data_IF_722729010969
#
_entry.id   IF_722729010969
#
_cell.length_a   1.000
_cell.length_b   1.000
_cell.length_c   1.000
_cell.angle_alpha   90.00
_cell.angle_beta   90.00
_cell.angle_gamma   90.00
#
_symmetry.space_group_name_H-M   'P 1'
#
loop_
_entity.id
_entity.type
_entity.pdbx_description
1 polymer ?
#
# COMPACT_ATOMS: atom_id res chain seq x y z
N UNK A 1 -16.76 -3.98 -55.10
CA UNK A 1 -16.67 -5.07 -54.17
C UNK A 1 -15.60 -3.94 -52.93
N UNK A 2 -16.52 -3.40 -52.27
CA UNK A 2 -16.17 -2.68 -51.10
C UNK A 2 -16.30 -3.73 -49.89
N UNK A 3 -16.55 -4.96 -49.08
CA UNK A 3 -16.81 -5.19 -48.30
C UNK A 3 -15.95 -5.31 -47.30
N UNK A 4 -16.28 -4.46 -45.74
CA UNK A 4 -16.16 -4.61 -44.30
C UNK A 4 -14.58 -5.13 -43.85
N UNK A 5 -14.01 -4.18 -43.38
CA UNK A 5 -12.80 -3.96 -42.58
C UNK A 5 -13.55 -3.38 -41.34
N UNK A 6 -14.50 -3.29 -41.26
CA UNK A 6 -14.93 -2.75 -39.82
C UNK A 6 -15.62 -3.39 -38.58
N UNK A 7 -15.22 -4.77 -38.92
CA UNK A 7 -15.84 -5.37 -37.63
C UNK A 7 -14.70 -6.26 -36.97
N UNK A 8 -13.39 -6.50 -36.97
CA UNK A 8 -12.61 -7.59 -36.18
C UNK A 8 -12.40 -6.67 -34.65
N UNK A 9 -12.30 -5.81 -34.24
CA UNK A 9 -12.04 -5.78 -33.02
C UNK A 9 -13.65 -5.93 -32.21
N UNK A 10 -13.83 -7.03 -31.42
CA UNK A 10 -14.95 -6.97 -30.55
C UNK A 10 -14.49 -6.14 -29.24
N UNK A 11 -15.81 -5.25 -28.82
CA UNK A 11 -15.05 -4.97 -27.58
C UNK A 11 -14.84 -5.44 -26.44
N UNK A 12 -13.50 -5.50 -26.53
CA UNK A 12 -12.72 -6.35 -25.30
C UNK A 12 -13.45 -6.55 -23.95
N UNK A 13 -13.98 -7.61 -23.68
CA UNK A 13 -14.40 -7.86 -22.62
C UNK A 13 -13.63 -7.75 -21.77
N UNK A 14 -13.50 -7.32 -20.18
CA UNK A 14 -12.54 -7.47 -19.38
C UNK A 14 -12.35 -8.72 -19.33
N UNK A 15 -11.42 -8.95 -18.78
CA UNK A 15 -10.71 -10.79 -18.59
C UNK A 15 -11.00 -11.11 -17.35
N UNK A 16 -11.40 -12.38 -17.64
CA UNK A 16 -11.93 -13.37 -16.51
C UNK A 16 -10.93 -13.27 -15.10
N UNK A 17 -9.88 -13.15 -15.33
CA UNK A 17 -8.73 -12.70 -14.30
C UNK A 17 -9.35 -11.94 -13.54
N UNK A 18 -9.65 -10.45 -14.23
CA UNK A 18 -10.17 -8.86 -13.61
C UNK A 18 -11.30 -9.19 -12.96
N UNK A 19 -12.61 -10.16 -13.62
CA UNK A 19 -13.43 -9.93 -12.77
C UNK A 19 -13.39 -10.70 -11.86
N UNK A 20 -12.81 -11.86 -11.81
CA UNK A 20 -12.71 -12.71 -10.38
C UNK A 20 -11.60 -11.94 -8.95
N UNK A 21 -10.68 -11.30 -9.92
CA UNK A 21 -10.04 -10.28 -8.79
C UNK A 21 -10.68 -9.09 -8.00
N UNK A 22 -11.69 -8.67 -9.06
CA UNK A 22 -12.87 -7.55 -8.36
C UNK A 22 -14.06 -8.08 -7.50
N UNK A 23 -14.40 -9.42 -7.98
CA UNK A 23 -15.38 -10.35 -6.92
C UNK A 23 -14.50 -10.42 -5.57
N UNK A 24 -13.35 -11.05 -5.59
CA UNK A 24 -12.59 -11.36 -4.47
C UNK A 24 -12.57 -9.71 -3.57
N UNK A 25 -12.11 -8.97 -4.12
CA UNK A 25 -11.49 -7.54 -3.44
C UNK A 25 -12.38 -6.75 -3.05
N UNK A 26 -14.20 -7.20 -3.76
CA UNK A 26 -15.34 -6.23 -3.54
C UNK A 26 -15.86 -7.25 -2.16
N UNK A 27 -15.79 -8.98 -1.96
CA UNK A 27 -16.02 -9.36 -0.70
C UNK A 27 -15.47 -9.80 0.16
N UNK A 28 -13.91 -9.16 0.11
CA UNK A 28 -12.99 -8.97 1.50
C UNK A 28 -12.50 -7.97 1.92
N UNK A 29 -12.08 -7.84 3.54
CA UNK A 29 -11.55 -6.78 3.69
C UNK A 29 -9.73 -6.43 3.28
N UNK A 30 -9.55 -7.27 2.22
CA UNK A 30 -8.03 -6.95 1.51
C UNK A 30 -7.86 -5.90 1.53
N UNK A 31 -8.45 -5.07 0.47
CA UNK A 31 -8.19 -3.64 0.07
C UNK A 31 -7.97 -3.01 1.02
N UNK A 32 -9.10 -2.65 2.33
CA UNK A 32 -8.97 -1.58 3.43
C UNK A 32 -7.30 -1.96 3.95
N UNK A 33 -7.22 -3.35 4.43
CA UNK A 33 -6.28 -3.93 4.86
C UNK A 33 -4.74 -3.75 4.08
N UNK A 34 -4.43 -3.09 2.52
CA UNK A 34 -3.90 -2.91 2.07
C UNK A 34 -3.81 -1.24 1.67
N UNK A 35 -4.61 -0.45 2.38
CA UNK A 35 -4.61 0.80 2.54
C UNK A 35 -4.04 1.00 3.84
N UNK A 36 -4.80 0.63 4.59
CA UNK A 36 -4.04 0.47 5.89
C UNK A 36 -2.42 0.25 6.08
N UNK A 37 -1.96 -0.64 5.62
CA UNK A 37 -0.42 -1.59 5.65
C UNK A 37 0.28 -0.30 4.72
N UNK A 38 -0.09 0.65 3.90
CA UNK A 38 0.38 1.83 3.52
C UNK A 38 0.66 3.19 4.12
N UNK A 39 -0.68 3.20 4.39
CA UNK A 39 -0.78 4.16 5.62
C UNK A 39 0.14 4.39 6.58
N UNK A 40 0.64 2.47 7.37
CA UNK A 40 1.19 2.64 8.33
C UNK A 40 2.91 2.65 7.80
N UNK A 41 2.96 2.40 6.51
CA UNK A 41 4.79 2.26 6.33
C UNK A 41 4.99 4.08 5.46
N UNK A 42 4.15 4.93 5.18
CA UNK A 42 4.57 6.03 4.47
C UNK A 42 4.63 7.13 5.74
N UNK A 43 4.50 6.88 6.81
CA UNK A 43 4.77 7.16 8.36
C UNK A 43 5.84 6.46 8.99
N UNK A 44 6.27 5.75 8.48
CA UNK A 44 7.26 4.82 9.00
C UNK A 44 8.69 4.58 8.58
N UNK A 45 8.38 4.78 6.86
CA UNK A 45 9.77 5.19 5.84
C UNK A 45 10.52 6.28 6.38
N UNK A 46 11.47 6.76 5.94
CA UNK A 46 12.46 8.08 5.75
C UNK A 46 12.79 7.93 4.30
N UNK A 47 11.42 8.76 3.30
CA UNK A 47 12.04 8.62 2.28
C UNK A 47 13.41 9.18 1.54
N UNK A 48 14.35 9.68 2.33
CA UNK A 48 15.23 9.95 1.66
C UNK A 48 16.51 8.83 2.18
N UNK A 49 16.33 8.38 3.52
CA UNK A 49 17.18 7.20 4.05
C UNK A 49 17.38 6.41 4.34
N UNK A 50 16.09 5.36 3.64
CA UNK A 50 15.69 4.27 3.66
C UNK A 50 16.13 3.67 2.26
N UNK A 51 16.75 2.12 2.48
CA UNK A 51 16.52 1.54 1.54
C UNK A 51 15.54 0.37 0.81
N UNK A 52 14.71 0.79 0.09
CA UNK A 52 13.84 -0.32 -0.40
C UNK A 52 14.29 -1.26 -1.64
N UNK A 53 13.72 -2.72 -0.60
CA UNK A 53 14.56 -3.40 -2.23
C UNK A 53 13.13 -4.23 -2.74
N UNK A 54 13.26 -4.58 -3.93
CA UNK A 54 12.19 -5.19 -4.44
C UNK A 54 12.95 -6.32 -5.34
N UNK A 55 12.62 -7.84 -4.87
CA UNK A 55 13.02 -9.01 -5.85
C UNK A 55 13.27 -9.05 -7.24
N UNK A 56 11.65 -8.31 -7.35
CA UNK A 56 11.41 -8.22 -9.03
C UNK A 56 12.67 -7.21 -9.86
N UNK A 57 12.98 -6.22 -9.34
CA UNK A 57 14.31 -5.33 -10.23
C UNK A 57 15.79 -6.45 -10.26
N UNK A 58 16.50 -6.40 -11.35
CA UNK A 58 17.47 -6.56 -11.02
C UNK A 58 18.32 -6.52 -9.99
N UNK A 59 18.54 -5.15 -10.24
CA UNK A 59 19.88 -4.56 -9.38
C UNK A 59 18.92 -4.55 -8.41
N UNK A 60 17.66 -4.94 -7.76
CA UNK A 60 16.65 -5.36 -6.43
C UNK A 60 16.89 -4.01 -5.37
N UNK A 61 17.33 -2.95 -5.79
CA UNK A 61 16.76 -1.60 -5.03
C UNK A 61 15.98 -0.68 -6.06
N UNK A 62 14.91 -0.13 -5.18
CA UNK A 62 14.29 0.75 -5.75
C UNK A 62 14.97 2.31 -5.66
N UNK A 63 14.93 2.96 -6.37
CA UNK A 63 15.72 3.89 -6.83
C UNK A 63 15.28 5.52 -6.35
N UNK A 64 13.82 5.09 -6.43
CA UNK A 64 12.96 6.67 -6.14
C UNK A 64 12.13 6.13 -5.24
N UNK A 65 11.89 6.37 -3.66
CA UNK A 65 11.16 5.73 -2.66
C UNK A 65 9.74 6.92 -2.83
N UNK A 66 9.76 7.84 -2.96
CA UNK A 66 8.57 8.91 -3.51
C UNK A 66 8.01 7.82 -4.46
N UNK A 67 8.21 8.13 -5.50
CA UNK A 67 7.89 7.68 -6.62
C UNK A 67 7.56 6.06 -6.02
N UNK A 68 7.93 5.09 -6.15
CA UNK A 68 7.25 3.89 -4.98
C UNK A 68 5.87 3.97 -4.70
N UNK A 69 5.90 5.11 -3.74
CA UNK A 69 5.06 5.59 -2.58
C UNK A 69 3.73 5.83 -3.33
N UNK A 70 4.13 6.70 -4.60
CA UNK A 70 2.98 7.48 -5.05
C UNK A 70 2.08 6.60 -6.11
N UNK A 71 3.23 5.24 -6.91
CA UNK A 71 2.38 4.48 -7.80
C UNK A 71 1.99 3.50 -7.34
N UNK A 72 2.34 3.22 -5.63
CA UNK A 72 1.50 2.43 -4.75
C UNK A 72 0.00 2.70 -4.76
N UNK A 73 -0.12 4.34 -4.05
CA UNK A 73 -0.91 4.70 -3.44
C UNK A 73 -2.36 5.23 -4.70
N UNK A 74 -1.45 5.28 -6.02
CA UNK A 74 -2.49 5.83 -7.54
C UNK A 74 -2.58 3.99 -7.18
N UNK A 75 -2.32 3.13 -7.43
CA UNK A 75 -2.87 1.83 -7.67
C UNK A 75 -4.35 1.66 -6.75
N UNK A 76 -3.82 1.86 -5.55
CA UNK A 76 -4.60 1.56 -4.53
C UNK A 76 -5.72 1.98 -4.74
N UNK A 77 -5.63 3.25 -4.76
CA UNK A 77 -7.07 4.02 -5.41
C UNK A 77 -7.90 3.75 -6.48
N UNK A 78 -7.17 3.43 -7.55
CA UNK A 78 -7.94 2.67 -8.67
C UNK A 78 -8.36 1.78 -8.34
N UNK A 79 -7.93 0.43 -7.61
CA UNK A 79 -8.72 -0.17 -6.79
C UNK A 79 -9.59 0.16 -6.03
N UNK A 80 -9.97 0.64 -5.32
CA UNK A 80 -10.52 1.28 -4.49
C UNK A 80 -11.92 1.75 -5.13
N UNK A 81 -11.71 3.23 -6.47
CA UNK A 81 -12.51 3.42 -7.14
C UNK A 81 -13.48 2.43 -7.90
N UNK A 82 -12.46 1.05 -8.12
CA UNK A 82 -13.56 -0.10 -9.31
C UNK A 82 -14.49 -0.57 -8.34
N UNK A 83 -13.77 -0.78 -6.47
CA UNK A 83 -14.87 -1.68 -6.00
C UNK A 83 -16.38 -0.60 -5.66
N UNK A 84 -15.88 0.69 -5.32
CA UNK A 84 -16.79 1.38 -4.93
C UNK A 84 -18.05 1.97 -6.24
N UNK A 85 -17.19 1.91 -7.41
CA UNK A 85 -18.45 2.13 -8.44
C UNK A 85 -18.91 0.89 -8.84
N UNK A 86 -18.70 -0.15 -8.58
CA UNK A 86 -18.97 -1.67 -9.35
C UNK A 86 -18.45 -2.01 -10.13
N UNK A 87 -17.50 -1.32 -11.07
CA UNK A 87 -17.14 -1.49 -12.03
C UNK A 87 -15.33 -2.07 -12.31
N UNK A 88 -15.33 -2.95 -12.48
CA UNK A 88 -13.94 -3.64 -12.63
C UNK A 88 -13.80 -3.50 -14.29
N UNK A 89 -12.34 -3.08 -14.43
CA UNK A 89 -11.44 -2.63 -15.46
C UNK A 89 -10.60 -3.58 -15.88
N UNK A 90 -10.00 -3.56 -17.42
CA UNK A 90 -9.40 -4.77 -17.97
C UNK A 90 -8.06 -5.18 -17.09
N UNK A 91 -7.37 -4.24 -16.87
CA UNK A 91 -6.18 -4.43 -16.05
C UNK A 91 -5.87 -4.87 -14.70
N UNK A 92 -7.17 -4.97 -13.84
CA UNK A 92 -7.28 -4.84 -12.26
C UNK A 92 -7.04 -6.02 -11.41
N UNK A 93 -6.89 -7.45 -12.72
CA UNK A 93 -5.91 -8.50 -11.55
C UNK A 93 -4.47 -7.74 -12.04
N UNK A 94 -3.84 -6.76 -13.02
CA UNK A 94 -2.65 -7.10 -13.10
C UNK A 94 -1.99 -5.58 -11.91
N UNK A 95 -2.74 -4.97 -12.03
CA UNK A 95 -2.99 -4.03 -10.84
C UNK A 95 -2.77 -4.48 -9.16
N UNK A 96 -3.87 -5.63 -9.04
CA UNK A 96 -3.51 -6.79 -7.60
C UNK A 96 -2.49 -7.00 -7.46
N UNK A 97 -1.95 -7.92 -8.97
CA UNK A 97 -0.33 -8.36 -8.64
C UNK A 97 0.81 -7.34 -8.42
N UNK A 98 0.85 -6.29 -8.86
CA UNK A 98 1.75 -4.99 -8.26
C UNK A 98 1.51 -3.96 -7.51
N UNK A 99 0.09 -4.21 -6.64
CA UNK A 99 0.25 -4.01 -5.17
C UNK A 99 0.69 -5.31 -4.38
N UNK A 100 0.48 -6.12 -4.82
CA UNK A 100 0.93 -7.49 -4.37
C UNK A 100 2.68 -7.65 -3.88
N UNK A 101 3.26 -7.33 -5.21
CA UNK A 101 5.06 -6.93 -4.95
C UNK A 101 5.09 -5.80 -4.37
N UNK A 102 4.60 -5.05 -4.28
CA UNK A 102 4.91 -3.55 -3.48
C UNK A 102 4.64 -3.49 -1.78
N UNK A 103 3.90 -4.77 -1.70
CA UNK A 103 3.47 -5.30 -0.24
C UNK A 103 5.14 -5.99 0.13
N UNK A 104 5.58 -6.65 -0.57
CA UNK A 104 7.10 -7.97 -0.48
C UNK A 104 7.95 -6.79 -0.33
N UNK A 105 7.98 -5.67 -0.79
CA UNK A 105 8.61 -4.54 -0.72
C UNK A 105 8.80 -3.88 1.22
N UNK A 106 7.70 -3.46 1.19
CA UNK A 106 7.33 -3.52 2.75
C UNK A 106 7.68 -4.19 3.74
N UNK A 107 7.90 -5.70 3.43
CA UNK A 107 7.35 -6.47 4.20
C UNK A 107 9.03 -6.72 4.61
N UNK A 108 10.44 -6.76 2.97
CA UNK A 108 11.86 -6.70 3.43
C UNK A 108 12.33 -5.76 3.82
N UNK A 109 11.55 -4.12 4.11
CA UNK A 109 11.81 -3.30 4.81
C UNK A 109 11.64 -3.58 6.12
N UNK A 110 10.12 -3.88 6.75
CA UNK A 110 10.09 -3.88 8.24
C UNK A 110 10.99 -5.09 8.82
N UNK A 111 10.94 -6.21 7.99
CA UNK A 111 12.37 -7.29 8.32
C UNK A 111 13.60 -6.41 8.62
N UNK A 112 14.06 -5.59 7.71
CA UNK A 112 15.59 -5.29 8.01
C UNK A 112 15.15 -4.33 8.86
N UNK A 113 14.29 -3.57 9.22
CA UNK A 113 13.95 -2.63 10.77
C UNK A 113 14.04 -3.25 12.17
N UNK A 114 13.27 -4.10 11.91
CA UNK A 114 13.10 -5.22 13.05
C UNK A 114 14.30 -5.73 13.72
N UNK A 115 15.51 -6.46 12.29
CA UNK A 115 17.06 -6.92 12.75
C UNK A 115 17.70 -5.30 12.80
N UNK A 116 17.12 -4.87 12.38
CA UNK A 116 18.13 -3.49 12.86
C UNK A 116 17.92 -2.73 14.13
N UNK A 117 16.88 -3.44 15.05
CA UNK A 117 15.98 -2.98 16.23
C UNK A 117 15.73 -1.69 16.19
N UNK A 118 14.88 -1.47 14.49
CA UNK A 118 14.15 -0.49 14.26
C UNK A 118 15.11 1.38 14.51
N UNK A 119 16.29 1.10 14.03
CA UNK A 119 16.72 2.37 13.76
C UNK A 119 16.47 3.25 13.61
N UNK A 120 15.79 3.05 12.55
CA UNK A 120 14.94 4.85 11.78
C UNK A 120 13.80 4.95 12.94
N UNK A 121 13.00 4.59 13.41
CA UNK A 121 11.97 5.00 14.29
C UNK A 121 12.67 5.67 15.37
N UNK A 122 13.60 4.59 15.96
CA UNK A 122 14.59 5.53 17.41
C UNK A 122 15.25 6.73 16.71
N UNK A 123 15.68 6.85 15.53
CA UNK A 123 16.23 8.45 15.55
C UNK A 123 15.13 9.35 15.26
N UNK A 124 13.86 8.96 14.66
CA UNK A 124 12.97 9.86 14.83
C UNK A 124 12.38 10.21 16.24
N UNK A 125 12.29 9.00 17.13
CA UNK A 125 11.82 9.71 18.07
C UNK A 125 13.11 10.14 19.12
N UNK A 126 14.08 9.70 18.59
CA UNK A 126 15.42 10.61 19.43
C UNK A 126 15.34 12.15 18.84
N UNK A 127 15.08 12.67 17.64
CA UNK A 127 14.64 13.80 17.33
C UNK A 127 13.29 14.97 17.77
N UNK A 128 12.97 13.65 17.99
CA UNK A 128 11.36 14.35 18.98
C UNK A 128 11.67 15.10 19.97
N UNK A 129 12.49 14.52 20.96
CA UNK A 129 13.14 15.21 22.33
C UNK A 129 13.34 16.55 22.04
N UNK A 130 13.87 17.15 20.84
CA UNK A 130 14.24 18.25 20.77
C UNK A 130 13.49 19.52 20.53
N UNK A 131 13.32 20.67 21.38
CA UNK A 131 12.42 21.56 21.87
C UNK A 131 12.31 22.32 20.22
N UNK A 132 13.27 22.02 19.15
CA UNK A 132 12.23 22.65 17.66
C UNK A 132 11.75 21.71 17.38
N UNK A 133 11.74 20.74 17.62
CA UNK A 133 11.07 19.28 16.66
C UNK A 133 9.37 19.92 16.96
N UNK A 134 8.74 19.66 15.55
CA UNK A 134 7.18 19.71 15.45
C UNK A 134 6.46 19.20 16.92
N UNK A 135 6.72 18.06 16.81
CA UNK A 135 5.64 17.35 18.38
C UNK A 135 6.05 18.38 19.81
N UNK A 136 7.09 18.37 19.91
CA UNK A 136 7.35 19.42 21.22
C UNK A 136 6.71 20.84 21.37
N UNK A 137 6.92 21.52 19.67
CA UNK A 137 5.95 22.76 19.36
C UNK A 137 4.80 22.55 20.04
N UNK A 138 3.85 21.77 19.30
CA UNK A 138 2.33 21.27 18.95
C UNK A 138 2.52 20.88 20.73
N UNK A 139 3.09 20.40 21.48
CA UNK A 139 2.86 19.94 22.73
C UNK A 139 2.72 21.12 23.88
N UNK A 140 3.79 21.92 23.68
CA UNK A 140 3.88 23.60 24.20
C UNK A 140 3.26 24.61 23.96
N UNK A 141 2.42 24.34 22.46
CA UNK A 141 1.45 25.41 21.79
C UNK A 141 -0.74 24.73 22.75
N UNK A 142 -0.37 23.68 22.92
CA UNK A 142 -1.71 23.11 23.50
C UNK A 142 -1.61 23.24 25.41
N UNK A 143 -0.34 23.03 25.97
CA UNK A 143 -0.06 23.54 27.02
C UNK A 143 0.11 24.86 27.51
N UNK A 144 0.36 25.85 26.41
CA UNK A 144 0.33 27.44 26.86
C UNK A 144 -1.57 27.76 26.19
N UNK A 145 -2.31 26.72 25.89
CA UNK A 145 -3.68 27.21 25.32
C UNK A 145 -3.81 28.23 23.99
N UNK A 146 -2.77 28.55 23.58
CA UNK A 146 -2.40 29.38 22.36
C UNK A 146 -2.88 28.47 21.10
N UNK A 147 -4.13 27.36 21.21
CA UNK A 147 -4.32 26.30 20.16
C UNK A 147 -5.33 25.61 20.85
N UNK A 148 -6.37 26.07 20.67
CA UNK A 148 -7.99 25.35 21.06
C UNK A 148 -8.51 23.91 20.37
N UNK A 149 -7.66 23.72 18.92
CA UNK A 149 -8.55 22.61 18.33
C UNK A 149 -7.09 22.45 17.30
N UNK A 150 -6.85 21.43 17.13
CA UNK A 150 -5.88 20.75 16.03
C UNK A 150 -6.25 21.16 14.85
N UNK A 151 -5.21 21.37 14.30
CA UNK A 151 -5.48 21.76 12.31
C UNK A 151 -5.19 20.16 11.57
N UNK A 152 -5.35 20.35 10.60
CA UNK A 152 -5.02 18.93 9.84
C UNK A 152 -3.05 18.78 10.23
N UNK A 153 -2.41 19.80 9.87
CA UNK A 153 -0.85 19.81 10.16
C UNK A 153 -0.63 19.10 11.40
N UNK A 154 -1.03 19.64 12.55
CA UNK A 154 -0.82 19.14 13.67
C UNK A 154 -1.68 17.78 14.38
N UNK A 155 -2.46 17.15 13.04
CA UNK A 155 -3.15 15.84 13.62
C UNK A 155 -2.30 15.16 12.75
N UNK A 156 -1.22 15.39 11.54
CA UNK A 156 -0.40 14.59 10.37
C UNK A 156 0.73 14.34 11.57
N UNK A 157 1.29 15.44 12.56
CA UNK A 157 2.61 15.56 13.23
C UNK A 157 2.18 14.57 14.18
N UNK A 158 0.88 14.65 15.06
CA UNK A 158 0.50 13.19 16.27
C UNK A 158 0.71 12.24 15.30
N UNK A 159 -0.02 12.25 14.04
CA UNK A 159 -0.32 10.56 14.02
C UNK A 159 1.12 10.13 13.13
N UNK A 160 1.79 10.97 12.51
CA UNK A 160 3.34 10.66 12.49
C UNK A 160 4.01 9.86 13.42
N UNK A 161 4.30 10.47 15.08
CA UNK A 161 4.64 10.06 16.02
C UNK A 161 3.70 8.77 16.97
N UNK A 162 2.61 8.69 16.66
CA UNK A 162 1.89 7.82 17.51
C UNK A 162 2.26 6.62 16.34
N UNK A 163 2.22 6.51 15.21
CA UNK A 163 2.59 5.30 14.35
C UNK A 163 4.01 4.81 14.50
N UNK A 164 5.09 6.04 14.62
CA UNK A 164 6.50 5.72 15.03
C UNK A 164 6.56 4.78 16.36
N UNK A 165 6.22 5.67 17.45
CA UNK A 165 6.13 5.34 18.79
C UNK A 165 5.35 4.00 19.02
N UNK A 166 4.51 3.22 18.41
CA UNK A 166 3.99 2.36 18.48
C UNK A 166 4.58 1.04 17.06
N UNK A 167 5.33 1.14 16.71
CA UNK A 167 6.26 0.65 15.14
C UNK A 167 6.26 -0.41 15.83
N UNK A 168 6.82 -1.48 16.57
CA UNK A 168 7.13 -2.59 16.88
C UNK A 168 5.94 -3.16 16.94
N UNK A 169 4.18 -2.98 17.55
CA UNK A 169 3.44 -3.55 17.23
C UNK A 169 3.10 -3.19 15.81
N UNK A 170 2.60 -2.06 14.78
CA UNK A 170 2.16 -2.13 13.57
C UNK A 170 3.22 -2.79 12.82
N UNK A 171 4.25 -2.48 12.89
CA UNK A 171 4.96 -3.51 11.47
C UNK A 171 4.96 -5.19 11.71
N UNK A 172 4.62 -5.35 13.14
CA UNK A 172 3.93 -7.36 13.07
C UNK A 172 2.52 -7.37 12.87
N UNK A 173 2.08 -6.73 12.97
CA UNK A 173 0.17 -6.64 12.56
C UNK A 173 0.52 -6.86 10.70
N UNK A 174 1.20 -5.47 10.50
CA UNK A 174 1.07 -5.43 8.65
C UNK A 174 1.93 -6.60 8.49
N UNK A 175 2.88 -7.23 8.51
CA UNK A 175 3.60 -8.33 8.56
C UNK A 175 2.47 -9.74 8.25
N UNK A 176 2.05 -9.66 8.84
CA UNK A 176 1.12 -10.65 8.96
C UNK A 176 -0.06 -10.56 7.93
N UNK A 177 -0.16 -9.55 8.08
CA UNK A 177 -1.52 -8.83 6.88
C UNK A 177 -1.28 -9.34 5.69
N UNK A 178 -0.01 -8.71 5.03
CA UNK A 178 0.98 -8.87 4.26
C UNK A 178 1.40 -10.35 4.08
N UNK A 179 1.69 -11.40 4.50
CA UNK A 179 1.76 -12.85 4.57
C UNK A 179 0.19 -13.40 4.14
N UNK A 180 -0.65 -12.74 4.77
CA UNK A 180 -2.18 -13.40 4.48
C UNK A 180 -2.36 -12.77 2.94
N UNK A 181 -2.35 -11.49 2.61
CA UNK A 181 -2.53 -11.26 1.19
C UNK A 181 -1.94 -11.47 0.42
N UNK A 182 -0.64 -11.45 0.74
CA UNK A 182 0.76 -12.57 -0.54
C UNK A 182 0.89 -13.79 -1.30
N UNK A 183 -0.20 -14.40 -0.24
CA UNK A 183 -0.71 -15.99 -0.55
C UNK A 183 -2.03 -16.24 -1.00
N UNK A 184 -2.63 -14.90 -0.92
CA UNK A 184 -4.00 -15.07 -1.57
C UNK A 184 -3.58 -15.18 -3.01
N UNK A 185 -4.70 -15.78 -3.86
CA UNK A 185 -4.55 -15.81 -5.59
C UNK A 185 -5.19 -14.78 -6.21
N UNK A 186 -6.65 -14.28 -5.47
CA UNK A 186 -7.36 -13.08 -6.37
C UNK A 186 -7.53 -14.09 -7.54
N UNK A 187 -7.87 -15.08 -7.50
CA UNK A 187 -8.62 -15.95 -8.52
C UNK A 187 -9.11 -16.94 -7.96
N UNK A 188 -10.47 -17.46 -9.10
CA UNK A 188 -11.26 -18.56 -8.16
C UNK A 188 -10.95 -19.53 -8.34
N UNK A 189 -11.22 -20.90 -7.76
CA UNK A 189 -10.79 -22.13 -7.93
C UNK A 189 -11.55 -22.59 -8.91
N UNK A 190 -10.98 -23.31 -9.62
CA UNK A 190 -11.39 -23.96 -11.18
C UNK A 190 -11.37 -25.17 -11.03
N UNK A 191 -10.58 -25.75 -10.02
CA UNK A 191 -10.03 -27.31 -10.35
C UNK A 191 -11.33 -28.16 -10.52
N UNK A 192 -12.95 -27.76 -10.40
CA UNK A 192 -13.72 -28.66 -10.73
C UNK A 192 -14.29 -28.88 -11.98
N UNK A 193 -13.87 -27.33 -13.10
CA UNK A 193 -14.05 -27.23 -14.47
C UNK A 193 -13.18 -27.86 -15.43
N UNK A 194 -13.58 -29.06 -15.47
CA UNK A 194 -12.26 -29.66 -16.75
C UNK A 194 -12.75 -28.49 -17.99
N UNK A 195 -13.61 -28.09 -18.44
CA UNK A 195 -13.38 -26.70 -19.68
C UNK A 195 -13.03 -25.65 -19.46
N UNK A 196 -12.35 -25.09 -17.75
CA UNK A 196 -12.02 -24.12 -18.14
C UNK A 196 -10.57 -23.76 -18.60
N UNK A 197 -10.67 -22.62 -19.22
CA UNK A 197 -9.37 -21.74 -19.54
C UNK A 197 -9.65 -20.31 -19.37
N UNK A 198 -8.86 -19.03 -19.11
CA UNK A 198 -8.59 -17.99 -18.95
C UNK A 198 -8.26 -17.55 -20.40
N UNK A 199 -7.85 -18.18 -21.50
CA UNK A 199 -7.91 -18.25 -22.67
C UNK A 199 -8.88 -17.93 -23.63
#
# INVERSE_FOLDING_TARGET
MQAKLTSFFKKESIPKTSQEAFDILSCSTDLADMEQIVFHFKNLVDVEKSVLKSHALRDGRITNNQEFIADLEARLQKLQDAVNDEKPYKSLFGDVCKVKESLQVILGYYQDQQKARQRIVSNYLGSTKQKSNDVAILASSIATNNTTLLDEQDSKVLIKYSINFCAPTIMKEDIEKIGNIAQKSFLADHHQDPQFSYM
#
